data_IF_086753581379
#
_entry.id   IF_086753581379
#
_cell.length_a   1.000
_cell.length_b   1.000
_cell.length_c   1.000
_cell.angle_alpha   90.00
_cell.angle_beta   90.00
_cell.angle_gamma   90.00
#
_symmetry.space_group_name_H-M   'P 1'
#
loop_
_entity.id
_entity.type
_entity.pdbx_description
1 polymer ?
#
# COMPACT_ATOMS: atom_id res chain seq x y z
N UNK A 1 10.20 6.73 -23.16
CA UNK A 1 10.61 6.52 -23.16
C UNK A 1 11.01 6.45 -22.21
N UNK A 2 10.75 6.61 -22.38
CA UNK A 2 11.44 6.61 -21.81
C UNK A 2 11.05 6.28 -20.77
N UNK A 3 11.15 5.99 -20.61
CA UNK A 3 11.11 5.35 -20.16
C UNK A 3 11.87 4.77 -19.42
N UNK A 4 12.01 4.73 -20.09
CA UNK A 4 12.74 4.72 -19.82
C UNK A 4 13.85 4.60 -19.61
N UNK A 5 14.06 4.71 -19.80
CA UNK A 5 14.42 4.91 -19.15
C UNK A 5 14.14 5.39 -18.34
N UNK A 6 14.08 6.01 -17.70
CA UNK A 6 13.83 6.35 -16.85
C UNK A 6 14.54 5.23 -15.43
N UNK A 7 13.80 4.16 -15.25
CA UNK A 7 14.33 3.98 -14.18
C UNK A 7 15.42 3.58 -14.21
N UNK A 8 16.43 3.08 -15.46
CA UNK A 8 17.94 3.07 -15.49
C UNK A 8 18.69 4.22 -14.75
N UNK A 9 17.69 5.29 -14.86
CA UNK A 9 18.03 6.80 -14.69
C UNK A 9 18.64 6.58 -12.94
N UNK A 10 17.59 5.53 -12.41
CA UNK A 10 17.51 6.49 -11.26
C UNK A 10 18.20 5.15 -10.65
N UNK A 11 18.84 6.17 -9.87
CA UNK A 11 20.13 5.28 -8.55
C UNK A 11 19.00 4.66 -7.45
N UNK A 12 19.75 3.54 -6.63
CA UNK A 12 18.94 2.60 -5.73
C UNK A 12 19.02 3.74 -4.27
N UNK A 13 19.90 4.83 -4.52
CA UNK A 13 20.20 5.72 -3.46
C UNK A 13 19.33 7.16 -3.17
N UNK A 14 18.36 6.94 -4.56
CA UNK A 14 17.48 7.67 -4.71
C UNK A 14 15.56 7.42 -4.47
N UNK A 15 15.99 6.28 -3.75
CA UNK A 15 14.47 5.47 -3.93
C UNK A 15 14.18 5.95 -2.33
N UNK A 16 13.13 5.73 -1.76
CA UNK A 16 12.76 5.08 -0.62
C UNK A 16 13.27 4.31 -0.18
N UNK A 17 13.09 3.83 0.80
CA UNK A 17 13.30 1.92 1.30
C UNK A 17 11.65 1.23 0.20
N UNK A 18 10.65 1.64 0.75
CA UNK A 18 9.17 1.25 0.26
C UNK A 18 9.55 1.18 -1.27
N UNK A 19 10.09 2.59 -2.07
CA UNK A 19 10.19 2.14 -3.62
C UNK A 19 10.64 1.16 -3.79
N UNK A 20 12.20 1.06 -3.33
CA UNK A 20 12.74 -0.09 -3.46
C UNK A 20 12.91 -1.44 -3.65
N UNK A 21 12.10 -1.50 -2.29
CA UNK A 21 11.19 -3.24 -2.27
C UNK A 21 10.28 -3.10 -2.95
N UNK A 22 9.54 -1.85 -3.32
CA UNK A 22 8.14 -2.19 -4.60
C UNK A 22 8.81 -2.80 -5.47
N UNK A 23 9.86 -2.27 -6.42
CA UNK A 23 10.15 -2.70 -7.53
C UNK A 23 10.66 -3.91 -7.56
N UNK A 24 11.78 -4.55 -6.31
CA UNK A 24 12.23 -5.62 -6.47
C UNK A 24 11.11 -6.88 -5.84
N UNK A 25 9.95 -6.53 -5.40
CA UNK A 25 8.63 -7.43 -5.22
C UNK A 25 8.16 -7.48 -6.29
N UNK A 26 8.23 -6.97 -7.59
CA UNK A 26 7.72 -6.81 -8.49
C UNK A 26 5.93 -6.52 -8.51
N UNK A 27 5.87 -5.31 -7.98
CA UNK A 27 4.45 -5.24 -7.76
C UNK A 27 4.27 -4.46 -8.75
N UNK A 28 2.49 -4.57 -8.99
CA UNK A 28 1.51 -4.10 -10.67
C UNK A 28 1.36 -3.04 -9.99
N UNK A 29 1.53 -1.88 -10.97
CA UNK A 29 0.94 -0.60 -10.89
C UNK A 29 -0.45 0.07 -9.36
N UNK A 30 -1.30 -1.00 -9.21
CA UNK A 30 -1.82 -0.79 -8.15
C UNK A 30 -1.05 -1.21 -7.20
N UNK A 31 -0.72 -2.20 -6.81
CA UNK A 31 -0.18 -3.09 -5.53
C UNK A 31 0.95 -1.72 -5.24
N UNK A 32 1.55 -1.28 -5.99
CA UNK A 32 2.39 -0.36 -6.01
C UNK A 32 1.61 0.97 -5.53
N UNK A 33 0.77 1.58 -5.56
CA UNK A 33 0.52 2.69 -4.88
C UNK A 33 -0.52 2.21 -3.49
N UNK A 34 -0.75 1.31 -3.83
CA UNK A 34 -1.51 0.76 -2.41
C UNK A 34 -0.11 0.64 -0.82
N UNK A 35 0.85 0.31 -1.64
CA UNK A 35 2.10 -0.33 -0.62
C UNK A 35 2.39 0.84 -0.17
N UNK A 36 2.99 1.89 -1.57
CA UNK A 36 3.81 3.33 -1.14
C UNK A 36 3.12 3.83 -0.38
N UNK A 37 1.74 4.13 -0.61
CA UNK A 37 0.52 5.38 0.19
C UNK A 37 0.54 4.93 1.30
N UNK A 38 0.59 3.38 1.77
CA UNK A 38 0.38 3.34 3.22
C UNK A 38 1.50 3.18 3.97
N UNK A 39 3.16 2.84 3.40
CA UNK A 39 3.84 3.43 3.53
C UNK A 39 4.24 4.79 4.29
N UNK A 40 4.00 5.46 3.45
CA UNK A 40 4.19 6.83 3.67
C UNK A 40 3.14 7.57 4.52
N UNK A 41 1.98 6.93 4.45
CA UNK A 41 0.91 8.10 4.92
C UNK A 41 0.25 7.00 6.39
N UNK A 42 0.74 6.03 6.13
CA UNK A 42 -0.08 5.09 7.69
C UNK A 42 -1.14 4.51 7.04
N UNK A 43 -2.61 4.55 8.50
CA UNK A 43 -3.77 3.76 7.97
C UNK A 43 -4.62 4.90 6.84
N UNK A 44 -5.52 4.90 6.12
CA UNK A 44 -6.01 4.93 5.14
C UNK A 44 -6.88 4.64 4.75
N UNK A 45 -8.33 5.19 4.52
CA UNK A 45 -9.56 4.89 4.29
C UNK A 45 -9.69 4.67 2.97
N UNK A 46 -10.77 3.74 2.67
CA UNK A 46 -10.97 3.23 1.59
C UNK A 46 -11.28 4.42 0.47
N UNK A 47 -12.06 5.54 0.70
CA UNK A 47 -12.26 6.61 0.05
C UNK A 47 -11.19 7.30 -0.59
N UNK A 48 -10.19 7.71 0.54
CA UNK A 48 -8.98 8.39 0.43
C UNK A 48 -7.84 7.74 -0.90
N UNK A 49 -8.29 6.05 -0.51
CA UNK A 49 -7.04 5.10 -1.34
C UNK A 49 -8.16 5.50 -2.92
N UNK A 50 -9.26 5.09 -3.24
CA UNK A 50 -10.32 5.42 -4.55
C UNK A 50 -9.51 6.83 -4.88
N UNK A 51 -9.68 7.58 -4.06
CA UNK A 51 -9.69 8.95 -5.38
C UNK A 51 -7.88 9.45 -5.52
N UNK A 52 -7.16 8.99 -4.34
CA UNK A 52 -6.01 9.53 -4.52
C UNK A 52 -5.01 8.69 -4.76
N UNK A 53 -5.70 7.03 -4.74
CA UNK A 53 -4.30 6.48 -5.50
C UNK A 53 -5.04 5.64 -6.61
N UNK A 54 -5.81 5.96 -6.93
CA UNK A 54 -6.93 5.26 -8.20
C UNK A 54 -7.02 3.73 -7.89
N UNK A 55 -7.39 3.37 -6.92
CA UNK A 55 -7.42 1.56 -6.86
C UNK A 55 -9.32 1.91 -6.57
N UNK A 56 -9.08 0.55 -7.60
CA UNK A 56 -10.86 0.66 -8.19
C UNK A 56 -11.26 -0.58 -6.88
N UNK A 57 -10.55 -1.90 -7.00
CA UNK A 57 -10.97 -2.80 -5.84
C UNK A 57 -9.67 -2.94 -4.45
N UNK A 58 -9.90 -2.39 -4.07
CA UNK A 58 -8.84 -1.95 -2.66
C UNK A 58 -8.73 -3.48 -2.25
N UNK A 59 -9.78 -4.30 -2.14
CA UNK A 59 -9.79 -5.37 -1.48
C UNK A 59 -8.83 -6.24 -2.27
N UNK A 60 -9.22 -6.40 -3.55
CA UNK A 60 -8.05 -7.29 -4.11
C UNK A 60 -6.77 -7.14 -4.48
N UNK A 61 -6.64 -5.65 -4.67
CA UNK A 61 -5.17 -5.21 -4.84
C UNK A 61 -4.91 -5.62 -2.96
N UNK A 62 -5.28 -5.41 -2.37
CA UNK A 62 -4.59 -6.04 -0.95
C UNK A 62 -4.21 -7.70 -0.50
N UNK A 63 -5.06 -8.10 -1.15
CA UNK A 63 -4.89 -9.72 -1.16
C UNK A 63 -4.05 -10.15 -1.98
N UNK A 64 -3.71 -9.52 -3.24
CA UNK A 64 -2.85 -9.91 -4.23
C UNK A 64 -1.17 -9.08 -3.47
N UNK A 65 -1.44 -8.10 -2.59
CA UNK A 65 -0.16 -7.47 -2.45
C UNK A 65 0.72 -8.05 -1.65
N UNK A 66 -0.43 -8.85 -0.21
CA UNK A 66 0.14 -9.69 0.73
C UNK A 66 0.49 -10.80 -0.15
N UNK A 67 0.07 -11.61 -0.43
CA UNK A 67 0.31 -12.70 -1.49
C UNK A 67 2.11 -12.31 -2.00
N UNK A 68 2.46 -11.26 -2.72
CA UNK A 68 3.52 -10.81 -2.90
C UNK A 68 4.10 -10.68 -1.54
N UNK A 69 3.94 -9.59 -0.64
CA UNK A 69 4.89 -9.58 0.15
C UNK A 69 5.01 -10.85 1.04
N UNK A 70 3.84 -11.93 0.93
CA UNK A 70 4.43 -13.13 1.78
C UNK A 70 5.74 -13.93 0.75
N UNK A 71 5.48 -13.96 -0.59
CA UNK A 71 6.59 -14.50 -1.53
C UNK A 71 7.74 -13.87 -1.34
N UNK A 72 8.17 -12.86 -0.89
CA UNK A 72 9.11 -12.18 -0.63
C UNK A 72 9.70 -12.18 0.88
N UNK A 73 8.98 -13.00 1.61
CA UNK A 73 9.30 -13.31 2.91
C UNK A 73 9.13 -12.10 4.12
N UNK A 74 8.27 -11.01 3.30
CA UNK A 74 7.78 -9.93 4.19
C UNK A 74 6.67 -10.59 5.33
N UNK A 75 7.53 -9.77 6.32
CA UNK A 75 6.30 -10.11 7.69
C UNK A 75 5.20 -9.30 7.43
N UNK A 76 5.07 -8.26 6.58
CA UNK A 76 4.16 -6.96 6.84
C UNK A 76 3.17 -7.50 5.49
N UNK A 77 1.72 -7.41 6.08
CA UNK A 77 0.70 -7.16 5.43
C UNK A 77 -0.47 -6.26 5.77
N UNK A 78 -1.03 -6.02 4.22
CA UNK A 78 -2.07 -5.02 4.21
C UNK A 78 -3.32 -5.60 4.94
N UNK A 79 -4.15 -4.65 6.02
CA UNK A 79 -5.51 -5.27 6.97
C UNK A 79 -6.41 -4.14 6.46
N UNK A 80 -7.54 -4.11 6.84
CA UNK A 80 -8.10 -3.51 6.92
C UNK A 80 -9.56 -3.46 8.56
N UNK A 81 -9.87 -2.16 8.80
CA UNK A 81 -10.20 -2.12 10.25
C UNK A 81 -11.78 -1.35 9.91
N UNK A 82 -12.56 -1.71 9.72
CA UNK A 82 -13.92 -1.36 9.91
C UNK A 82 -13.90 -0.14 10.73
N UNK A 83 -14.26 1.11 10.46
CA UNK A 83 -14.45 2.04 11.65
C UNK A 83 -15.80 2.67 11.39
N UNK A 84 -16.74 3.44 12.47
CA UNK A 84 -17.91 3.73 12.95
C UNK A 84 -17.49 4.88 11.93
N UNK A 85 -18.46 5.30 11.14
CA UNK A 85 -18.47 6.74 10.17
C UNK A 85 -19.85 7.13 10.26
N UNK A 86 -20.30 8.75 10.30
CA UNK A 86 -21.36 9.23 10.66
C UNK A 86 -20.80 10.59 9.30
N UNK A 87 -22.12 10.35 8.39
CA UNK A 87 -21.89 11.03 6.63
C UNK A 87 -22.46 12.74 7.78
N UNK A 88 -22.43 13.57 6.46
CA UNK A 88 -23.10 15.05 7.07
C UNK A 88 -24.53 14.87 7.05
N UNK A 89 -25.20 13.46 6.63
CA UNK A 89 -26.57 13.63 6.92
C UNK A 89 -27.09 12.69 8.42
N UNK A 90 -26.00 12.74 9.36
CA UNK A 90 -26.32 12.01 10.24
C UNK A 90 -26.67 10.44 10.74
N UNK A 91 -26.56 9.82 9.09
CA UNK A 91 -26.54 8.49 8.95
C UNK A 91 -25.56 7.26 9.91
N UNK A 92 -25.43 6.61 10.10
CA UNK A 92 -24.50 5.93 10.56
C UNK A 92 -23.82 4.56 10.03
N UNK A 93 -22.95 4.60 9.68
CA UNK A 93 -22.37 3.32 9.14
C UNK A 93 -21.18 3.01 9.27
N UNK A 94 -20.41 2.02 8.24
CA UNK A 94 -18.75 1.97 8.60
C UNK A 94 -18.13 2.71 7.55
N UNK A 95 -16.60 2.31 7.43
CA UNK A 95 -16.09 3.02 6.44
C UNK A 95 -14.51 1.82 6.72
N UNK A 96 -13.97 1.20 6.23
CA UNK A 96 -13.16 0.47 6.10
C UNK A 96 -11.61 1.52 5.72
N UNK A 97 -10.50 1.49 6.80
CA UNK A 97 -9.54 1.49 7.09
C UNK A 97 -8.42 0.85 6.82
N UNK A 98 -7.59 1.20 6.02
CA UNK A 98 -5.99 -0.01 5.82
C UNK A 98 -5.34 0.57 6.18
N UNK A 99 -4.32 -0.75 6.51
CA UNK A 99 -2.91 -0.22 7.07
C UNK A 99 -2.28 -1.17 6.78
N UNK A 100 -0.65 -0.86 6.98
CA UNK A 100 0.35 -1.59 7.00
C UNK A 100 0.57 -2.15 8.09
N UNK A 101 0.77 -3.75 8.42
CA UNK A 101 0.85 -4.08 9.65
C UNK A 101 2.15 -4.85 9.92
N UNK A 102 2.53 -5.50 10.70
CA UNK A 102 3.93 -6.64 10.73
C UNK A 102 4.81 -5.65 11.22
N UNK A 103 5.90 -6.68 11.18
CA UNK A 103 7.69 -6.22 12.08
C UNK A 103 8.27 -6.32 10.69
N UNK A 104 8.94 -5.33 10.43
CA UNK A 104 9.72 -5.31 9.69
C UNK A 104 10.92 -6.08 9.87
N UNK A 105 11.41 -6.64 9.58
CA UNK A 105 12.92 -7.66 9.68
C UNK A 105 13.81 -7.49 10.76
N UNK A 106 13.74 -6.58 11.04
CA UNK A 106 14.64 -5.91 12.25
C UNK A 106 14.20 -4.86 13.14
N UNK A 107 12.48 -5.50 13.20
CA UNK A 107 11.83 -5.05 14.39
C UNK A 107 12.27 -6.11 15.43
N UNK A 108 12.73 -7.20 15.55
CA UNK A 108 13.28 -7.79 16.69
C UNK A 108 13.65 -7.17 17.55
N UNK A 109 13.49 -7.03 18.81
CA UNK A 109 14.57 -6.37 19.92
C UNK A 109 15.66 -7.22 20.35
#
# INVERSE_FOLDING_TARGET
MLLKKLSKLVKSSDLTQAEFEALSYRLSPQQQRLFLHLSEHGETDTITLRTTCSIGNISDVAISLNKKLTANKDTRKVICLVKPNINKFDDAGVLGHWLLVGEAANEAP
#
